data_IF_687809225750
#
_entry.id   IF_687809225750
#
_cell.length_a   1.000
_cell.length_b   1.000
_cell.length_c   1.000
_cell.angle_alpha   90.00
_cell.angle_beta   90.00
_cell.angle_gamma   90.00
#
_symmetry.space_group_name_H-M   'P 1'
#
loop_
_entity.id
_entity.type
_entity.pdbx_description
1 polymer ?
#
# COMPACT_ATOMS: atom_id res chain seq x y z
N UNK A 1 -1.63 -4.87 44.50
CA UNK A 1 -0.46 -3.55 44.70
C UNK A 1 -0.38 -2.94 43.51
N UNK A 2 -1.51 -1.82 42.67
CA UNK A 2 -1.27 -1.47 41.76
C UNK A 2 -0.43 -0.67 41.28
N UNK A 3 0.76 -0.92 40.34
CA UNK A 3 1.15 0.47 40.20
C UNK A 3 1.26 0.77 38.67
N UNK A 4 0.81 2.46 38.67
CA UNK A 4 0.11 2.81 37.79
C UNK A 4 1.54 2.88 36.32
N UNK A 5 0.78 3.47 34.73
CA UNK A 5 1.17 3.29 33.86
C UNK A 5 2.57 3.98 34.07
N UNK A 6 3.39 3.44 33.56
CA UNK A 6 4.92 3.97 32.10
C UNK A 6 4.20 4.33 30.74
N UNK A 7 4.67 5.02 30.11
CA UNK A 7 4.59 5.14 28.77
C UNK A 7 5.81 4.10 27.93
N UNK A 8 5.16 3.51 27.60
CA UNK A 8 6.03 2.02 26.73
C UNK A 8 7.81 3.01 26.18
N UNK A 9 8.52 2.02 26.20
CA UNK A 9 9.70 3.02 25.65
C UNK A 9 9.65 3.44 24.40
N UNK A 10 8.95 2.46 23.32
CA UNK A 10 8.96 2.58 21.89
C UNK A 10 8.18 4.19 22.06
N UNK A 11 6.99 4.24 22.34
CA UNK A 11 5.83 5.35 22.10
C UNK A 11 6.89 6.30 22.73
N UNK A 12 7.86 6.68 23.54
CA UNK A 12 8.25 7.48 24.82
C UNK A 12 9.62 7.89 23.36
N UNK A 13 10.69 6.60 22.70
CA UNK A 13 11.15 7.22 21.78
C UNK A 13 10.60 7.90 20.41
N UNK A 14 9.52 7.25 19.74
CA UNK A 14 8.58 8.35 18.40
C UNK A 14 8.38 9.57 18.96
N UNK A 15 7.82 9.91 20.39
CA UNK A 15 7.29 10.92 21.10
C UNK A 15 8.81 11.82 21.24
N UNK A 16 9.72 11.71 21.93
CA UNK A 16 10.96 12.23 21.91
C UNK A 16 11.54 12.69 20.91
N UNK A 17 11.90 11.39 19.77
CA UNK A 17 12.64 12.37 18.77
C UNK A 17 11.40 12.82 17.86
N UNK A 18 10.08 12.72 17.97
CA UNK A 18 9.37 14.08 17.56
C UNK A 18 9.60 15.16 17.93
N UNK A 19 9.52 15.41 19.90
CA UNK A 19 9.76 16.47 20.31
C UNK A 19 11.33 16.81 19.88
N UNK A 20 12.52 16.43 20.13
CA UNK A 20 13.23 17.21 19.70
C UNK A 20 13.63 17.82 18.21
N UNK A 21 12.60 16.76 17.26
CA UNK A 21 13.00 17.57 16.09
C UNK A 21 12.03 18.72 15.83
N UNK A 22 10.47 18.87 16.71
CA UNK A 22 10.06 20.36 16.92
C UNK A 22 10.62 21.33 17.27
N UNK A 23 11.51 21.11 18.65
CA UNK A 23 12.46 22.17 18.88
C UNK A 23 13.08 22.57 17.94
N UNK A 24 13.96 21.46 17.03
CA UNK A 24 14.78 22.30 15.78
C UNK A 24 14.34 22.67 14.56
N UNK A 25 12.98 22.61 14.69
CA UNK A 25 12.37 23.35 13.52
C UNK A 25 11.82 24.35 14.17
N UNK A 26 11.82 24.88 15.42
CA UNK A 26 11.54 25.96 16.04
C UNK A 26 12.57 26.92 16.25
N UNK A 27 13.74 25.97 16.10
CA UNK A 27 14.75 26.88 16.39
C UNK A 27 15.90 27.52 15.07
N UNK A 28 15.45 27.08 14.09
CA UNK A 28 15.81 28.09 13.01
C UNK A 28 17.21 28.42 12.47
N UNK A 29 18.05 27.04 11.67
CA UNK A 29 18.98 26.68 11.39
C UNK A 29 18.47 26.50 9.64
N UNK A 30 19.16 27.58 9.06
CA UNK A 30 19.73 27.38 7.54
C UNK A 30 21.02 26.48 7.27
N UNK A 31 20.84 25.43 6.23
CA UNK A 31 22.28 25.27 5.70
C UNK A 31 22.20 25.45 4.38
N UNK A 32 23.36 25.85 3.80
CA UNK A 32 23.64 26.35 2.70
C UNK A 32 24.42 24.97 1.95
N UNK A 33 23.64 24.70 0.76
CA UNK A 33 24.61 24.16 0.15
C UNK A 33 25.99 24.05 -0.58
N UNK A 34 26.68 23.27 -0.45
CA UNK A 34 28.32 23.37 -1.46
C UNK A 34 28.68 21.98 -1.88
N UNK A 35 28.47 22.25 -3.27
CA UNK A 35 29.18 21.26 -4.26
C UNK A 35 30.53 20.96 -4.15
N UNK A 36 31.85 19.44 -4.08
CA UNK A 36 32.71 19.74 -5.15
C UNK A 36 32.45 18.41 -5.39
N UNK A 37 33.18 18.02 -6.24
CA UNK A 37 33.34 17.11 -7.51
C UNK A 37 34.71 16.01 -7.38
N UNK A 38 34.41 15.29 -7.55
CA UNK A 38 35.98 14.47 -8.45
C UNK A 38 35.48 13.03 -8.79
N UNK A 39 35.78 11.98 -9.87
CA UNK A 39 35.97 10.92 -10.92
C UNK A 39 36.97 10.63 -10.60
N UNK A 40 36.50 9.47 -10.31
CA UNK A 40 37.79 7.94 -11.02
C UNK A 40 37.75 6.64 -11.64
N UNK A 41 38.10 6.78 -12.54
CA UNK A 41 38.02 5.53 -13.59
C UNK A 41 37.18 4.98 -14.44
N UNK A 42 37.46 4.96 -15.65
CA UNK A 42 37.37 4.27 -17.01
C UNK A 42 37.52 3.14 -17.42
N UNK A 43 36.81 2.39 -17.67
CA UNK A 43 36.63 0.96 -18.55
C UNK A 43 35.83 1.06 -19.87
N UNK A 44 36.45 1.11 -21.00
CA UNK A 44 35.49 1.16 -22.22
C UNK A 44 34.76 0.14 -22.19
N UNK A 45 33.04 0.26 -22.11
CA UNK A 45 32.72 -0.79 -23.01
C UNK A 45 31.72 -0.01 -23.91
N UNK A 46 31.02 -0.88 -24.94
CA UNK A 46 31.28 -0.57 -26.44
C UNK A 46 29.45 0.60 -26.06
N UNK A 47 29.61 1.43 -27.19
CA UNK A 47 28.62 1.99 -27.70
C UNK A 47 27.12 1.55 -28.06
N UNK A 48 26.21 0.85 -27.60
CA UNK A 48 25.20 0.54 -27.27
C UNK A 48 24.43 0.76 -26.15
N UNK A 49 24.79 1.51 -25.54
CA UNK A 49 24.41 2.19 -23.96
C UNK A 49 24.03 3.73 -24.16
N UNK A 50 23.50 4.28 -24.95
CA UNK A 50 23.08 5.53 -25.48
C UNK A 50 21.87 5.78 -25.88
N UNK A 51 20.75 5.73 -25.65
CA UNK A 51 19.49 6.37 -25.19
C UNK A 51 18.98 6.36 -23.71
N UNK A 52 19.20 7.90 -23.08
CA UNK A 52 18.68 8.28 -21.70
C UNK A 52 17.03 7.68 -21.86
N UNK A 53 16.69 7.17 -21.25
CA UNK A 53 15.14 6.90 -20.70
C UNK A 53 14.30 8.10 -20.19
N UNK A 54 14.92 9.10 -20.89
CA UNK A 54 14.07 10.27 -20.84
C UNK A 54 13.73 11.48 -21.65
N UNK A 55 14.28 10.91 -22.98
CA UNK A 55 13.94 11.32 -24.74
C UNK A 55 12.81 11.17 -25.03
N UNK A 56 12.34 10.36 -24.73
CA UNK A 56 10.76 9.56 -25.01
C UNK A 56 9.78 9.27 -24.68
N UNK A 57 9.18 10.75 -23.80
CA UNK A 57 7.66 10.94 -23.82
C UNK A 57 7.64 10.23 -22.51
N UNK A 58 8.10 9.08 -21.82
CA UNK A 58 7.76 8.60 -20.69
C UNK A 58 7.09 8.83 -19.34
N UNK A 59 6.65 8.54 -18.70
CA UNK A 59 6.44 9.19 -17.58
C UNK A 59 5.84 7.70 -16.84
N UNK A 60 6.31 7.78 -15.63
CA UNK A 60 5.77 7.24 -14.22
C UNK A 60 5.97 7.98 -13.39
N UNK A 61 4.37 7.80 -12.57
CA UNK A 61 4.10 9.01 -11.69
C UNK A 61 3.23 8.10 -10.49
N UNK A 62 3.87 8.88 -9.61
CA UNK A 62 3.08 8.40 -8.43
C UNK A 62 2.61 9.26 -7.36
N UNK A 63 1.61 8.35 -6.78
CA UNK A 63 0.65 8.84 -5.98
C UNK A 63 0.81 8.47 -4.57
N UNK A 64 0.84 9.40 -3.73
CA UNK A 64 1.10 8.74 -2.35
C UNK A 64 0.24 9.35 -1.31
N UNK A 65 -0.04 8.90 0.03
CA UNK A 65 -0.56 9.37 1.03
C UNK A 65 0.72 10.12 2.01
N UNK A 66 0.79 11.15 2.29
CA UNK A 66 1.19 11.58 3.16
C UNK A 66 1.24 11.85 4.67
N UNK A 67 0.22 11.34 5.29
CA UNK A 67 0.05 10.72 6.69
C UNK A 67 -0.73 9.51 6.95
N UNK A 68 -1.65 9.83 7.78
CA UNK A 68 -2.03 7.94 8.08
C UNK A 68 -2.92 7.17 7.44
N UNK A 69 -3.06 7.74 5.87
CA UNK A 69 -4.32 6.92 4.85
C UNK A 69 -5.55 8.22 5.22
N UNK A 70 -6.22 7.96 4.25
CA UNK A 70 -7.64 8.70 4.46
C UNK A 70 -7.38 10.12 3.65
N UNK A 71 -6.22 9.95 3.14
CA UNK A 71 -6.00 11.57 2.38
C UNK A 71 -7.28 11.88 0.81
N UNK A 72 -7.50 11.26 0.74
CA UNK A 72 -8.62 10.86 -0.21
C UNK A 72 -7.65 10.37 -1.96
N UNK A 73 -7.04 9.79 -1.83
CA UNK A 73 -5.69 9.65 -2.76
C UNK A 73 -6.95 9.31 -4.06
N UNK A 74 -8.19 8.46 -4.04
CA UNK A 74 -9.09 7.96 -5.43
C UNK A 74 -9.29 8.78 -6.09
N UNK A 75 -9.70 10.22 -5.15
CA UNK A 75 -9.81 10.93 -6.54
C UNK A 75 -8.69 11.41 -7.05
N UNK A 76 -7.51 12.17 -6.46
CA UNK A 76 -6.79 12.27 -7.39
C UNK A 76 -5.84 11.22 -8.29
N UNK A 77 -5.80 9.78 -8.18
CA UNK A 77 -5.90 9.17 -8.80
C UNK A 77 -7.12 9.05 -10.36
N UNK A 78 -8.23 8.90 -9.56
CA UNK A 78 -9.46 9.03 -11.25
C UNK A 78 -8.82 9.98 -11.81
N UNK A 79 -8.67 11.47 -11.25
CA UNK A 79 -8.26 12.72 -12.46
C UNK A 79 -7.21 12.25 -13.13
N UNK A 80 -5.93 11.79 -12.58
CA UNK A 80 -4.67 11.29 -12.96
C UNK A 80 -4.88 10.29 -14.24
N UNK A 81 -5.80 9.39 -14.05
CA UNK A 81 -5.71 8.11 -14.99
C UNK A 81 -6.23 8.19 -16.23
N UNK A 82 -7.09 9.77 -16.56
CA UNK A 82 -7.24 10.41 -17.35
C UNK A 82 -6.17 10.51 -18.76
N UNK A 83 -5.15 10.46 -17.84
CA UNK A 83 -3.68 10.75 -19.06
C UNK A 83 -3.06 9.38 -18.52
N UNK A 84 -2.97 8.61 -18.09
CA UNK A 84 -2.32 6.75 -18.13
C UNK A 84 -3.14 6.00 -18.97
N UNK A 85 -2.07 5.01 -19.24
CA UNK A 85 -2.32 3.83 -20.29
C UNK A 85 -2.06 2.51 -19.65
N UNK A 86 -1.34 2.43 -18.40
CA UNK A 86 -1.14 1.93 -17.49
C UNK A 86 -1.85 2.39 -15.92
N UNK A 87 -2.49 1.74 -15.08
CA UNK A 87 -2.55 2.08 -13.53
C UNK A 87 -2.28 0.93 -12.37
N UNK A 88 -1.22 1.25 -11.90
CA UNK A 88 -0.57 -0.01 -11.40
C UNK A 88 -0.55 0.22 -9.46
N UNK A 89 -0.68 -1.17 -9.10
CA UNK A 89 -0.45 -1.19 -7.20
C UNK A 89 0.56 -2.46 -7.29
N UNK A 90 1.76 -1.33 -6.35
CA UNK A 90 3.08 -2.00 -6.10
C UNK A 90 3.38 -2.79 -5.00
N UNK A 91 2.42 -2.38 -3.84
CA UNK A 91 2.26 -2.90 -2.38
C UNK A 91 1.06 -3.04 -1.86
N UNK A 92 0.80 -4.21 -0.92
CA UNK A 92 -0.38 -4.17 0.13
C UNK A 92 -1.25 -5.21 -0.18
N UNK A 93 -2.57 -5.29 0.27
CA UNK A 93 -3.63 -5.89 -0.50
C UNK A 93 -4.58 -5.26 -0.54
N UNK A 94 -5.44 -6.11 0.08
CA UNK A 94 -7.10 -5.71 0.21
C UNK A 94 -7.36 -4.73 1.74
N UNK A 95 -6.26 -4.81 2.21
CA UNK A 95 -6.86 -3.68 3.80
C UNK A 95 -6.80 -2.15 3.47
N UNK A 96 -6.35 -1.57 1.92
CA UNK A 96 -6.80 -0.36 1.74
C UNK A 96 -8.12 -0.08 0.68
N UNK A 97 -8.70 0.44 1.27
CA UNK A 97 -9.81 0.80 -0.11
C UNK A 97 -10.50 1.91 -0.06
N UNK A 98 -10.79 2.06 -1.12
CA UNK A 98 -11.29 3.55 -1.56
C UNK A 98 -12.43 3.52 -2.37
N UNK A 99 -13.69 4.41 -2.41
CA UNK A 99 -15.18 5.06 -2.99
C UNK A 99 -14.20 5.94 -4.05
N UNK A 100 -14.67 5.65 -5.18
CA UNK A 100 -14.67 6.87 -6.50
C UNK A 100 -15.88 6.65 -6.86
N UNK A 101 -16.57 7.72 -7.41
CA UNK A 101 -17.91 8.09 -8.02
C UNK A 101 -17.49 8.53 -9.27
N UNK A 102 -18.52 8.30 -10.23
CA UNK A 102 -18.51 8.44 -11.86
C UNK A 102 -19.51 8.63 -12.42
N UNK A 103 -20.13 9.60 -11.97
CA UNK A 103 -21.11 10.16 -12.09
C UNK A 103 -21.94 9.48 -10.98
N UNK A 104 -23.59 9.06 -10.68
CA UNK A 104 -24.11 8.65 -10.05
C UNK A 104 -23.77 7.16 -9.57
N UNK A 105 -22.98 6.91 -9.84
CA UNK A 105 -22.03 5.22 -9.64
C UNK A 105 -21.12 5.23 -8.96
N UNK A 106 -21.52 4.57 -7.68
CA UNK A 106 -19.98 4.45 -6.17
C UNK A 106 -19.42 3.21 -6.89
N UNK A 107 -18.38 3.25 -6.99
CA UNK A 107 -17.16 1.78 -6.96
C UNK A 107 -16.43 1.71 -5.76
N UNK A 108 -16.59 0.33 -5.70
CA UNK A 108 -15.52 0.46 -4.11
C UNK A 108 -14.31 -0.41 -4.72
N UNK A 109 -13.25 0.09 -4.21
CA UNK A 109 -11.65 -0.40 -5.37
C UNK A 109 -10.56 -1.07 -3.64
N UNK A 110 -10.43 -2.08 -3.81
CA UNK A 110 -9.75 -3.04 -2.65
C UNK A 110 -7.81 -3.20 -3.25
N UNK A 111 -8.32 -4.06 -3.84
CA UNK A 111 -7.41 -4.55 -4.31
C UNK A 111 -6.98 -3.97 -6.04
N UNK A 112 -7.81 -3.81 -6.76
CA UNK A 112 -7.97 -2.80 -8.18
C UNK A 112 -7.48 -1.53 -8.16
N UNK A 113 -6.67 -1.05 -9.00
CA UNK A 113 -6.09 0.20 -9.00
C UNK A 113 -7.54 0.87 -9.00
N UNK A 114 -8.02 2.01 -8.23
CA UNK A 114 -9.02 3.31 -8.78
C UNK A 114 -9.26 3.49 -10.17
N UNK A 115 -7.65 3.92 -11.48
CA UNK A 115 -7.79 4.44 -12.30
C UNK A 115 -8.34 3.17 -13.37
N UNK A 116 -8.71 2.71 -13.01
CA UNK A 116 -9.88 1.51 -13.63
C UNK A 116 -11.17 1.94 -14.29
N UNK A 117 -11.47 2.97 -13.26
CA UNK A 117 -12.44 3.87 -13.59
C UNK A 117 -12.95 3.73 -15.32
N UNK A 118 -11.64 4.66 -15.37
CA UNK A 118 -11.07 4.97 -17.36
C UNK A 118 -11.12 3.65 -17.88
N UNK A 119 -11.75 3.56 -18.77
CA UNK A 119 -11.76 2.41 -19.59
C UNK A 119 -11.25 2.22 -20.60
N UNK A 120 -9.46 3.46 -20.74
CA UNK A 120 -8.92 3.15 -21.40
C UNK A 120 -7.70 2.64 -20.39
N UNK A 121 -7.77 2.64 -19.51
CA UNK A 121 -6.53 2.37 -18.72
C UNK A 121 -6.33 0.77 -18.38
N UNK A 122 -4.87 0.09 -18.68
CA UNK A 122 -5.09 -1.35 -17.77
C UNK A 122 -4.68 -1.11 -16.60
N UNK A 123 -5.20 -2.06 -15.67
CA UNK A 123 -4.83 -2.08 -14.24
C UNK A 123 -3.67 -3.53 -14.19
N UNK A 124 -2.98 -2.99 -13.62
CA UNK A 124 -1.25 -3.99 -12.60
C UNK A 124 -1.49 -3.86 -11.29
N UNK A 125 -1.15 -5.35 -10.72
CA UNK A 125 -1.18 -5.52 -9.77
C UNK A 125 0.20 -6.15 -9.72
N UNK A 126 1.10 -5.30 -8.70
CA UNK A 126 2.48 -5.72 -8.89
C UNK A 126 2.96 -6.77 -7.99
N UNK A 127 4.49 -6.99 -8.18
CA UNK A 127 5.17 -7.59 -7.40
C UNK A 127 5.19 -7.90 -6.11
N UNK A 128 5.43 -6.82 -5.26
CA UNK A 128 5.16 -5.92 -4.00
C UNK A 128 3.97 -6.46 -3.17
N UNK A 129 2.78 -6.47 -3.78
CA UNK A 129 1.62 -6.94 -3.42
C UNK A 129 1.14 -8.24 -2.51
N UNK A 130 0.25 -8.97 -1.86
CA UNK A 130 0.07 -9.73 -1.22
C UNK A 130 -1.85 -10.33 -1.82
N UNK A 131 -2.02 -10.97 -2.32
CA UNK A 131 -3.55 -10.85 -3.27
C UNK A 131 -3.88 -11.77 -2.60
N UNK A 132 -5.56 -11.69 -1.99
CA UNK A 132 -6.43 -12.84 -1.56
C UNK A 132 -7.20 -12.96 -3.10
N UNK A 133 -7.18 -14.31 -3.12
CA UNK A 133 -7.73 -14.31 -4.99
C UNK A 133 -9.18 -14.71 -4.25
N UNK A 134 -9.42 -15.22 -3.46
CA UNK A 134 -11.09 -15.07 -3.53
C UNK A 134 -12.02 -13.72 -2.80
N UNK A 135 -11.04 -12.67 -2.59
CA UNK A 135 -11.72 -11.75 -2.89
C UNK A 135 -11.36 -10.86 -3.56
N UNK A 136 -10.26 -10.86 -4.89
CA UNK A 136 -10.36 -10.17 -6.15
C UNK A 136 -11.09 -10.59 -6.87
N UNK A 137 -11.87 -11.98 -7.04
CA UNK A 137 -12.70 -12.11 -7.76
C UNK A 137 -14.16 -12.21 -7.35
N UNK A 138 -14.59 -11.63 -5.81
CA UNK A 138 -15.31 -11.08 -5.33
C UNK A 138 -15.02 -9.52 -6.06
N UNK A 139 -14.17 -8.77 -5.79
CA UNK A 139 -14.19 -7.04 -6.28
C UNK A 139 -14.55 -7.19 -7.68
N UNK A 140 -13.90 -8.50 -8.57
CA UNK A 140 -14.19 -8.42 -9.82
C UNK A 140 -15.39 -7.98 -10.55
N UNK A 141 -16.27 -9.03 -9.92
CA UNK A 141 -17.99 -9.30 -9.99
C UNK A 141 -18.67 -8.17 -9.37
N UNK A 142 -18.35 -7.20 -8.69
CA UNK A 142 -19.19 -6.55 -7.75
C UNK A 142 -19.08 -5.26 -8.84
N UNK A 143 -17.41 -5.18 -9.50
CA UNK A 143 -17.17 -3.79 -10.30
C UNK A 143 -18.32 -4.40 -11.72
N UNK A 144 -18.28 -5.53 -12.38
CA UNK A 144 -18.88 -5.93 -13.43
C UNK A 144 -20.44 -5.77 -13.48
N UNK A 145 -20.71 -6.18 -12.12
CA UNK A 145 -22.15 -6.08 -11.61
C UNK A 145 -23.12 -4.38 -12.07
N UNK A 146 -22.00 -3.67 -11.68
CA UNK A 146 -22.09 -2.10 -12.50
C UNK A 146 -21.96 -1.47 -13.39
N UNK A 147 -21.20 -2.45 -14.53
CA UNK A 147 -20.90 -2.51 -16.15
C UNK A 147 -19.89 -1.89 -16.43
N UNK A 148 -18.34 -2.24 -15.02
CA UNK A 148 -17.03 -1.97 -15.49
C UNK A 148 -16.89 -3.03 -16.36
N UNK A 149 -15.83 -3.14 -17.50
CA UNK A 149 -14.88 -3.92 -18.21
C UNK A 149 -13.76 -4.40 -17.04
N UNK A 150 -13.56 -5.12 -16.41
CA UNK A 150 -12.58 -5.43 -15.58
C UNK A 150 -11.59 -6.51 -16.20
N UNK A 151 -12.11 -7.86 -16.53
CA UNK A 151 -11.46 -9.09 -17.12
C UNK A 151 -9.97 -8.77 -18.33
N UNK A 152 -10.60 -7.83 -19.19
CA UNK A 152 -9.95 -7.96 -20.44
C UNK A 152 -8.84 -6.79 -20.34
N UNK A 153 -8.52 -6.03 -19.24
CA UNK A 153 -7.80 -5.26 -18.83
C UNK A 153 -7.00 -5.30 -17.57
N UNK A 154 -7.15 -6.61 -16.66
CA UNK A 154 -6.48 -6.86 -16.01
C UNK A 154 -4.98 -7.37 -16.09
N UNK A 155 -4.00 -7.11 -15.23
CA UNK A 155 -2.81 -7.69 -15.29
C UNK A 155 -1.92 -8.04 -14.09
N UNK A 156 -1.97 -9.12 -14.04
CA UNK A 156 -1.33 -9.98 -12.67
C UNK A 156 -0.04 -9.94 -12.58
N UNK A 157 1.01 -9.99 -11.78
CA UNK A 157 2.44 -10.39 -11.15
C UNK A 157 2.47 -11.67 -10.82
N UNK A 158 3.13 -12.47 -11.20
CA UNK A 158 3.55 -14.11 -10.94
C UNK A 158 4.33 -14.11 -10.19
N UNK A 159 4.94 -12.70 -9.60
CA UNK A 159 5.34 -12.60 -8.25
C UNK A 159 5.17 -12.25 -6.79
N UNK A 160 3.74 -11.65 -7.27
CA UNK A 160 2.75 -11.50 -6.44
C UNK A 160 2.44 -12.82 -5.12
N UNK A 161 2.59 -12.73 -4.01
CA UNK A 161 1.99 -13.52 -2.73
C UNK A 161 0.61 -13.68 -2.63
N UNK A 162 0.18 -14.74 -2.36
CA UNK A 162 -0.66 -15.23 -2.14
C UNK A 162 -1.33 -14.64 -0.57
N UNK A 163 -2.69 -14.41 -0.49
CA UNK A 163 -2.76 -14.55 1.21
C UNK A 163 -3.89 -15.24 1.34
N UNK A 164 -3.53 -16.10 1.92
CA UNK A 164 -4.71 -17.32 2.35
C UNK A 164 -5.98 -17.38 3.24
N UNK A 165 -7.07 -18.19 3.53
CA UNK A 165 -8.11 -17.95 4.92
C UNK A 165 -7.41 -18.33 6.16
N UNK A 166 -6.25 -19.18 5.87
CA UNK A 166 -5.70 -18.90 7.37
C UNK A 166 -4.57 -18.00 7.47
N UNK A 167 -4.09 -17.41 6.89
CA UNK A 167 -3.56 -16.03 7.14
C UNK A 167 -4.37 -15.09 7.39
N UNK A 168 -5.44 -15.18 7.12
CA UNK A 168 -6.55 -14.30 7.67
C UNK A 168 -7.11 -14.35 9.37
N UNK A 169 -6.97 -16.25 9.74
CA UNK A 169 -7.43 -16.62 10.35
C UNK A 169 -6.23 -16.23 11.89
N UNK A 170 -5.08 -16.03 11.30
CA UNK A 170 -3.75 -16.42 12.22
C UNK A 170 -3.74 -14.41 12.46
N UNK A 171 -3.82 -13.45 11.28
CA UNK A 171 -4.15 -12.03 12.01
C UNK A 171 -5.00 -11.81 13.19
N UNK A 172 -5.92 -12.50 12.78
CA UNK A 172 -7.16 -12.27 14.10
C UNK A 172 -6.60 -12.99 15.25
N UNK A 173 -5.93 -13.90 15.71
CA UNK A 173 -5.65 -14.82 16.67
C UNK A 173 -4.74 -13.73 17.00
N UNK A 174 -3.40 -13.14 16.42
CA UNK A 174 -2.30 -12.67 16.66
C UNK A 174 -3.08 -10.94 17.50
N UNK A 175 -4.01 -10.77 16.97
CA UNK A 175 -4.57 -9.42 17.51
C UNK A 175 -5.09 -9.77 18.67
N UNK A 176 -5.52 -11.08 19.18
CA UNK A 176 -6.78 -11.13 20.31
C UNK A 176 -5.30 -11.37 21.08
N UNK A 177 -4.34 -12.26 21.00
CA UNK A 177 -3.32 -12.57 22.14
C UNK A 177 -2.54 -11.11 22.19
N UNK A 178 -2.33 -10.46 21.64
CA UNK A 178 -2.11 -8.86 21.91
C UNK A 178 -2.51 -8.17 22.56
N UNK A 179 -3.71 -8.82 22.89
CA UNK A 179 -5.00 -8.08 24.13
C UNK A 179 -5.04 -6.28 24.22
N UNK A 180 -4.24 -5.58 25.34
CA UNK A 180 -4.59 -4.06 24.86
C UNK A 180 -3.06 -3.44 23.92
N UNK A 181 -2.53 -4.33 23.52
CA UNK A 181 -1.37 -4.08 22.69
C UNK A 181 -1.39 -4.40 21.25
N UNK A 182 -2.81 -5.13 20.99
CA UNK A 182 -3.47 -4.71 19.88
C UNK A 182 -2.69 -3.79 18.56
N UNK A 183 -2.33 -4.16 17.13
CA UNK A 183 -2.19 -3.00 16.69
C UNK A 183 -3.13 -2.11 16.22
N UNK A 184 -4.46 -3.12 15.84
CA UNK A 184 -5.87 -2.88 15.31
C UNK A 184 -5.42 -3.15 13.95
N UNK A 185 -4.86 -4.39 13.26
CA UNK A 185 -5.15 -4.67 12.16
C UNK A 185 -5.94 -4.92 11.23
N UNK A 186 -6.72 -5.10 10.31
CA UNK A 186 -7.55 -5.24 8.83
C UNK A 186 -8.00 -6.51 9.24
N UNK A 187 -7.54 -7.78 9.77
CA UNK A 187 -7.61 -9.09 9.97
C UNK A 187 -7.53 -9.78 8.50
N UNK A 188 -6.96 -9.03 8.00
CA UNK A 188 -6.99 -9.47 6.43
C UNK A 188 -6.00 -10.24 5.77
N UNK A 189 -4.95 -10.87 6.86
CA UNK A 189 -3.71 -11.96 6.73
C UNK A 189 -2.76 -11.37 5.73
N UNK A 190 -2.53 -9.75 5.95
CA UNK A 190 -1.45 -8.72 5.56
C UNK A 190 -0.04 -8.93 6.24
N UNK A 191 -0.35 -9.22 7.62
CA UNK A 191 1.34 -9.10 8.03
C UNK A 191 1.61 -10.62 8.19
N UNK A 192 0.35 -11.78 8.42
CA UNK A 192 1.31 -12.61 8.13
C UNK A 192 1.62 -13.45 6.99
N UNK A 193 1.07 -13.58 5.77
CA UNK A 193 1.48 -12.82 4.35
C UNK A 193 2.78 -12.16 4.15
N UNK A 194 3.07 -11.24 4.70
CA UNK A 194 4.31 -10.56 4.45
C UNK A 194 5.25 -11.87 5.37
N UNK A 195 5.06 -11.67 6.39
CA UNK A 195 6.27 -12.40 7.09
C UNK A 195 6.16 -14.10 6.50
N UNK A 196 5.20 -14.84 6.02
CA UNK A 196 5.71 -15.99 5.06
C UNK A 196 6.96 -15.46 3.77
N UNK A 197 6.27 -14.05 3.12
CA UNK A 197 7.32 -13.78 2.50
C UNK A 197 8.90 -13.36 2.32
N UNK A 198 9.16 -13.20 3.87
CA UNK A 198 9.96 -12.92 4.60
C UNK A 198 10.82 -13.83 4.91
N UNK A 199 10.15 -14.91 5.32
CA UNK A 199 10.72 -16.15 5.78
C UNK A 199 11.18 -16.77 4.54
N UNK A 200 10.34 -16.62 3.32
CA UNK A 200 10.74 -17.30 2.25
C UNK A 200 9.92 -18.84 2.42
N UNK A 201 8.96 -19.16 2.66
CA UNK A 201 8.04 -20.05 2.78
C UNK A 201 6.94 -19.54 2.33
N UNK A 202 6.15 -18.58 1.92
CA UNK A 202 4.95 -18.43 1.06
C UNK A 202 4.92 -18.31 0.05
N UNK A 203 3.36 -18.43 -0.47
CA UNK A 203 3.40 -18.77 -1.75
C UNK A 203 3.18 -18.00 -2.75
N UNK A 204 3.48 -18.28 -3.95
CA UNK A 204 2.86 -16.66 -5.20
C UNK A 204 2.30 -16.98 -6.45
N UNK A 205 1.33 -16.18 -7.00
CA UNK A 205 0.57 -16.53 -8.35
C UNK A 205 1.38 -17.53 -9.19
N UNK A 206 2.46 -17.69 -9.43
CA UNK A 206 3.31 -18.45 -10.33
C UNK A 206 3.36 -19.85 -10.16
N UNK A 207 3.31 -19.86 -8.77
CA UNK A 207 3.33 -21.00 -7.81
C UNK A 207 1.64 -21.93 -8.16
N UNK A 208 0.79 -20.99 -8.28
CA UNK A 208 -0.64 -21.33 -8.32
C UNK A 208 -1.19 -21.63 -9.12
N UNK A 209 -0.56 -21.25 -10.39
CA UNK A 209 -0.95 -20.95 -11.93
C UNK A 209 0.19 -21.93 -12.75
N UNK A 210 0.56 -22.23 -12.06
CA UNK A 210 1.86 -23.49 -12.93
C UNK A 210 1.32 -24.51 -12.44
N UNK A 211 2.38 -25.59 -11.73
CA UNK A 211 2.24 -26.97 -11.61
C UNK A 211 1.43 -26.81 -10.48
N UNK A 212 0.02 -27.86 -10.61
CA UNK A 212 -1.16 -27.47 -9.23
C UNK A 212 -0.55 -28.66 -8.33
N UNK A 213 0.13 -30.00 -8.52
CA UNK A 213 1.14 -31.02 -7.84
C UNK A 213 1.79 -30.05 -6.91
N UNK A 214 2.71 -29.65 -7.67
CA UNK A 214 4.00 -28.74 -6.57
C UNK A 214 3.01 -27.68 -5.59
N UNK A 215 2.24 -26.55 -5.82
CA UNK A 215 1.59 -25.75 -5.36
C UNK A 215 0.88 -26.63 -4.57
N UNK A 216 0.30 -27.99 -4.55
CA UNK A 216 -0.52 -28.11 -3.27
C UNK A 216 0.55 -29.14 -2.48
N UNK A 217 1.64 -29.26 -2.76
CA UNK A 217 2.47 -29.89 -1.56
C UNK A 217 2.99 -28.90 -0.86
N UNK A 218 3.48 -27.69 -1.37
CA UNK A 218 3.89 -27.17 -0.57
C UNK A 218 2.58 -26.14 0.25
N UNK A 219 1.51 -26.24 0.02
CA UNK A 219 0.51 -25.80 0.49
C UNK A 219 0.22 -26.59 1.68
N UNK A 220 0.36 -27.64 1.83
CA UNK A 220 0.47 -28.19 3.06
C UNK A 220 1.84 -28.08 3.87
N UNK A 221 2.30 -27.94 3.42
CA UNK A 221 3.57 -27.86 4.22
C UNK A 221 3.58 -26.68 4.91
N UNK A 222 2.88 -25.41 4.02
CA UNK A 222 3.20 -24.30 4.83
C UNK A 222 1.36 -24.04 6.11
N UNK A 223 0.93 -24.80 5.83
CA UNK A 223 -0.67 -25.15 6.44
C UNK A 223 -0.03 -25.96 7.79
N UNK A 224 1.05 -27.08 7.57
CA UNK A 224 1.51 -27.61 8.74
C UNK A 224 2.93 -26.61 9.67
N UNK A 225 3.57 -25.90 9.04
CA UNK A 225 3.78 -24.99 9.87
C UNK A 225 2.53 -23.91 10.46
N UNK A 226 1.74 -23.40 10.30
CA UNK A 226 0.98 -22.86 11.49
C UNK A 226 0.23 -23.65 12.22
N UNK A 227 -0.05 -25.13 11.90
CA UNK A 227 -0.82 -25.76 13.12
C UNK A 227 0.29 -25.92 13.96
N UNK A 228 1.81 -26.18 13.95
CA UNK A 228 2.50 -26.23 14.81
C UNK A 228 2.44 -24.90 15.55
N UNK A 229 2.42 -23.65 14.97
CA UNK A 229 2.53 -22.48 15.47
C UNK A 229 0.90 -21.89 15.99
N UNK A 230 -0.02 -22.80 15.70
CA UNK A 230 -1.19 -22.47 16.96
C UNK A 230 -2.48 -23.62 16.56
N UNK A 231 -1.47 -24.59 17.77
CA UNK A 231 -2.16 -26.13 17.43
C UNK A 231 -3.47 -26.37 18.21
N UNK A 232 -3.94 -25.51 18.72
CA UNK A 232 -5.68 -25.84 19.19
C UNK A 232 -6.42 -24.44 18.83
N UNK A 233 -6.18 -23.68 17.93
CA UNK A 233 -6.54 -22.30 17.48
C UNK A 233 -6.71 -22.63 16.13
N UNK A 234 -5.61 -22.74 15.10
CA UNK A 234 -6.12 -22.66 13.98
C UNK A 234 -6.98 -23.94 13.49
N UNK A 235 -7.86 -23.73 12.72
CA UNK A 235 -8.65 -24.97 11.75
C UNK A 235 -8.61 -24.59 10.43
N UNK A 236 -7.97 -25.46 9.80
CA UNK A 236 -7.90 -25.44 8.34
C UNK A 236 -8.70 -26.79 7.81
N UNK A 237 -9.26 -26.88 6.80
CA UNK A 237 -9.87 -27.64 5.37
C UNK A 237 -8.95 -27.27 4.77
N UNK A 238 -7.88 -28.10 4.57
CA UNK A 238 -6.54 -28.30 3.39
C UNK A 238 -7.10 -28.65 1.99
N UNK A 239 -8.17 -29.73 2.25
CA UNK A 239 -8.70 -30.28 0.64
C UNK A 239 -9.61 -29.47 0.37
N UNK A 240 -10.61 -29.14 1.13
CA UNK A 240 -11.42 -28.00 0.51
C UNK A 240 -11.27 -26.44 0.02
N UNK A 241 -10.01 -25.96 0.88
CA UNK A 241 -8.90 -24.49 0.39
C UNK A 241 -8.32 -25.01 -0.91
N UNK A 242 -7.52 -26.34 -0.89
CA UNK A 242 -7.73 -27.09 -2.33
C UNK A 242 -7.81 -26.82 -3.62
N UNK A 243 -8.98 -27.65 -3.49
CA UNK A 243 -10.27 -27.39 -4.32
C UNK A 243 -10.21 -26.30 -5.14
N UNK A 244 -10.90 -25.05 -4.08
CA UNK A 244 -11.21 -24.08 -4.53
C UNK A 244 -9.98 -23.36 -5.36
N UNK A 245 -8.81 -22.88 -4.86
CA UNK A 245 -7.45 -22.70 -5.45
C UNK A 245 -7.66 -23.17 -6.73
N UNK A 246 -7.61 -24.75 -6.96
CA UNK A 246 -7.74 -25.47 -8.01
C UNK A 246 -8.51 -24.95 -9.40
N UNK A 247 -9.82 -24.52 -8.92
CA UNK A 247 -10.21 -23.69 -9.80
C UNK A 247 -10.00 -22.41 -9.93
N UNK A 248 -9.25 -21.44 -8.82
CA UNK A 248 -9.14 -20.42 -9.40
C UNK A 248 -7.93 -19.96 -10.23
N UNK A 249 -6.93 -21.35 -10.28
CA UNK A 249 -5.82 -21.38 -10.65
C UNK A 249 -6.18 -20.86 -12.61
N UNK A 250 -6.92 -21.91 -12.79
CA UNK A 250 -7.80 -21.96 -14.43
C UNK A 250 -8.24 -20.46 -14.23
N UNK A 251 -8.71 -20.22 -13.85
CA UNK A 251 -9.55 -18.44 -14.15
C UNK A 251 -8.19 -17.65 -14.04
N UNK A 252 -7.37 -17.39 -12.58
CA UNK A 252 -6.36 -16.61 -13.28
C UNK A 252 -5.29 -16.69 -14.18
N UNK A 253 -5.34 -17.68 -14.87
CA UNK A 253 -3.56 -17.72 -15.22
C UNK A 253 -4.21 -16.93 -16.89
N UNK A 254 -5.01 -16.52 -17.68
CA UNK A 254 -5.23 -15.29 -18.53
C UNK A 254 -4.94 -13.96 -17.80
N UNK A 255 -4.59 -14.06 -16.34
CA UNK A 255 -4.28 -12.26 -16.12
C UNK A 255 -2.77 -12.57 -15.85
N UNK A 256 -2.38 -13.87 -15.46
CA UNK A 256 -0.79 -13.87 -14.20
C UNK A 256 0.06 -13.73 -15.86
N UNK A 257 1.04 -12.35 -15.83
CA UNK A 257 2.04 -12.34 -16.56
C UNK A 257 3.34 -11.72 -15.78
N UNK A 258 4.59 -11.72 -16.65
CA UNK A 258 5.42 -11.16 -16.46
C UNK A 258 5.30 -9.88 -16.30
N UNK A 259 5.46 -9.20 -15.04
CA UNK A 259 4.90 -7.59 -15.13
C UNK A 259 6.69 -6.93 -15.00
N UNK A 260 6.85 -7.66 -14.71
CA UNK A 260 8.48 -6.84 -15.03
C UNK A 260 9.21 -6.68 -16.31
N UNK A 261 9.67 -7.40 -17.35
CA UNK A 261 9.39 -7.20 -18.42
C UNK A 261 8.22 -6.60 -19.26
N UNK A 262 6.99 -6.65 -18.95
CA UNK A 262 6.13 -6.08 -19.47
C UNK A 262 6.35 -4.44 -18.73
N UNK A 263 6.62 -3.93 -17.72
CA UNK A 263 6.37 -2.32 -17.49
C UNK A 263 7.72 -1.72 -18.36
N UNK A 264 8.94 -2.97 -17.73
CA UNK A 264 9.60 -1.81 -18.53
C UNK A 264 10.08 -2.03 -19.98
N UNK A 265 9.47 -2.69 -20.60
CA UNK A 265 8.97 -2.77 -22.14
C UNK A 265 7.77 -1.37 -22.27
N UNK A 266 6.76 -1.03 -21.69
CA UNK A 266 5.60 -0.10 -21.42
C UNK A 266 6.49 0.94 -21.15
N UNK A 267 7.00 1.26 -20.43
CA UNK A 267 8.04 2.48 -19.96
C UNK A 267 8.86 2.81 -21.68
N UNK A 268 9.66 2.08 -22.39
CA UNK A 268 10.42 2.24 -23.10
C UNK A 268 9.66 2.46 -24.83
N UNK A 269 8.88 2.06 -24.79
CA UNK A 269 7.46 2.49 -25.99
C UNK A 269 7.09 3.45 -24.99
N UNK A 270 7.38 4.38 -24.19
CA UNK A 270 6.69 5.62 -24.27
C UNK A 270 4.97 5.79 -23.57
N UNK A 271 4.90 4.90 -22.63
CA UNK A 271 3.75 4.32 -22.25
C UNK A 271 3.87 5.38 -20.81
N UNK A 272 2.49 6.39 -20.51
CA UNK A 272 1.98 6.89 -19.40
C UNK A 272 1.81 5.74 -18.35
N UNK A 273 2.32 5.78 -17.39
CA UNK A 273 1.73 4.69 -15.95
C UNK A 273 2.03 5.78 -14.69
N UNK A 274 0.86 5.22 -14.33
CA UNK A 274 0.50 5.75 -12.98
C UNK A 274 0.25 4.78 -11.80
N UNK A 275 0.87 4.65 -10.77
CA UNK A 275 1.05 3.54 -9.67
C UNK A 275 0.23 4.34 -8.55
N UNK A 276 -0.49 3.98 -7.67
CA UNK A 276 -1.04 4.22 -6.94
C UNK A 276 -0.28 3.59 -5.45
N UNK A 277 -0.54 4.12 -4.44
CA UNK A 277 0.10 3.46 -3.08
C UNK A 277 -0.51 3.37 -2.72
N UNK A 278 -0.57 2.14 -1.67
CA UNK A 278 -2.08 1.83 -0.65
C UNK A 278 -1.45 2.16 0.26
N UNK A 279 -2.33 2.94 0.88
CA UNK A 279 -1.75 3.18 2.94
C UNK A 279 -1.34 4.90 3.00
N UNK A 280 -0.28 5.20 3.37
CA UNK A 280 0.25 6.02 3.11
C UNK A 280 1.65 6.11 4.33
N UNK A 281 2.78 7.26 3.95
CA UNK A 281 4.18 7.44 4.77
C UNK A 281 3.86 6.76 6.29
N UNK A 282 3.23 7.08 7.10
CA UNK A 282 3.47 7.02 8.04
C UNK A 282 2.82 5.44 8.71
N UNK A 283 2.32 4.72 7.72
CA UNK A 283 1.80 3.59 7.67
C UNK A 283 3.16 2.63 6.81
N UNK A 284 4.06 3.05 7.13
CA UNK A 284 5.14 2.59 6.20
C UNK A 284 5.82 1.38 7.19
N UNK A 285 5.98 0.42 6.99
CA UNK A 285 6.45 -0.27 8.03
C UNK A 285 8.18 0.02 8.49
N UNK A 286 8.85 0.74 7.67
CA UNK A 286 10.25 0.95 8.08
C UNK A 286 9.96 2.74 8.80
N UNK A 287 9.32 3.44 8.32
CA UNK A 287 9.23 5.04 8.02
C UNK A 287 8.16 5.29 8.97
N UNK A 288 7.51 4.63 9.33
CA UNK A 288 5.47 4.72 9.98
C UNK A 288 5.79 5.13 11.26
N UNK A 289 5.02 4.82 12.18
CA UNK A 289 4.73 4.71 13.71
C UNK A 289 4.66 3.80 14.25
N UNK A 290 5.88 2.41 13.97
CA UNK A 290 6.13 1.40 14.01
C UNK A 290 5.95 1.24 15.83
N UNK A 291 4.98 0.18 16.45
CA UNK A 291 4.63 -0.61 15.55
C UNK A 291 3.04 -0.69 14.77
N UNK A 292 2.60 0.21 15.27
CA UNK A 292 1.19 0.97 14.58
C UNK A 292 1.52 1.41 12.65
N UNK A 293 1.90 0.25 12.38
CA UNK A 293 2.30 0.32 10.86
C UNK A 293 1.53 -0.96 9.71
N UNK A 294 1.60 -0.81 8.08
CA UNK A 294 1.40 -2.01 7.99
C UNK A 294 2.91 -2.33 7.74
N UNK A 295 2.63 -3.96 7.35
CA UNK A 295 3.65 -4.36 6.56
C UNK A 295 4.72 -4.58 5.62
N UNK A 296 4.22 -3.38 5.07
CA UNK A 296 4.76 -3.15 3.55
C UNK A 296 4.97 -1.55 3.67
N UNK A 297 6.25 -1.23 2.42
CA UNK A 297 6.95 0.06 1.94
C UNK A 297 5.48 0.92 1.31
N UNK A 298 5.13 2.21 2.16
CA UNK A 298 4.02 2.94 1.59
C UNK A 298 4.99 4.18 1.31
N UNK A 299 6.02 4.04 0.80
CA UNK A 299 6.48 5.51 0.52
C UNK A 299 6.79 5.25 -1.03
N UNK A 300 7.97 6.20 -1.80
CA UNK A 300 8.57 5.90 -3.18
C UNK A 300 8.86 4.49 -3.57
N UNK A 301 10.10 4.46 -2.34
CA UNK A 301 10.73 3.38 -2.39
C UNK A 301 10.17 1.82 -2.93
N UNK A 302 9.11 1.99 -1.81
CA UNK A 302 8.23 0.76 -2.41
C UNK A 302 7.48 0.63 -4.06
N UNK A 303 8.04 1.91 -4.84
CA UNK A 303 7.40 1.36 -5.66
C UNK A 303 8.41 0.67 -6.87
N UNK A 304 9.74 1.10 -6.60
CA UNK A 304 10.75 0.42 -7.24
C UNK A 304 10.74 -0.93 -7.06
N UNK A 305 10.91 -1.56 -5.61
CA UNK A 305 10.58 -3.37 -5.28
C UNK A 305 9.38 -3.49 -5.65
N UNK A 306 8.46 -3.21 -5.96
CA UNK A 306 6.54 -3.74 -6.15
C UNK A 306 6.78 -3.65 -7.41
N UNK A 307 7.08 -2.83 -8.49
CA UNK A 307 6.98 -3.03 -9.69
C UNK A 307 8.46 -3.56 -10.31
N UNK A 308 8.90 -3.20 -9.89
CA UNK A 308 10.92 -4.23 -10.62
C UNK A 308 11.08 -2.94 -11.74
N UNK A 309 10.94 -1.76 -10.91
CA UNK A 309 11.50 -0.58 -12.21
C UNK A 309 12.39 0.01 -11.79
N UNK A 310 13.38 1.00 -12.43
CA UNK A 310 14.78 1.96 -11.75
C UNK A 310 14.16 3.06 -11.12
N UNK A 311 14.91 3.53 -10.15
CA UNK A 311 14.32 4.79 -9.96
C UNK A 311 14.22 5.96 -10.62
N UNK A 312 15.11 6.21 -11.70
CA UNK A 312 15.49 7.00 -12.46
C UNK A 312 14.23 7.28 -13.46
N UNK A 313 13.17 6.40 -13.23
CA UNK A 313 11.91 6.08 -14.30
C UNK A 313 10.94 7.11 -13.50
N UNK A 314 10.91 7.15 -12.28
CA UNK A 314 9.82 7.74 -11.63
C UNK A 314 9.89 9.01 -11.99
N UNK A 315 9.10 9.98 -12.38
CA UNK A 315 9.31 11.89 -12.80
C UNK A 315 8.62 12.27 -11.57
N UNK A 316 6.90 11.93 -11.12
CA UNK A 316 6.69 13.23 -10.32
C UNK A 316 5.93 12.16 -9.44
N UNK A 317 6.55 12.74 -7.81
CA UNK A 317 5.25 12.05 -7.11
C UNK A 317 4.81 13.29 -6.25
N UNK A 318 3.70 12.91 -6.19
CA UNK A 318 2.11 13.47 -5.87
C UNK A 318 2.08 13.32 -4.35
N UNK A 319 2.23 14.65 -3.10
CA UNK A 319 2.10 13.97 -1.71
C UNK A 319 0.43 14.38 -1.93
N UNK A 320 -0.73 13.88 -1.18
CA UNK A 320 -1.97 13.71 -1.17
C UNK A 320 -2.11 14.26 0.48
N UNK A 321 -2.31 15.67 0.47
CA UNK A 321 -2.29 15.77 1.94
C UNK A 321 -3.98 16.15 2.39
N UNK A 322 -4.18 15.51 3.90
CA UNK A 322 -5.78 16.57 3.93
C UNK A 322 -5.40 17.53 5.13
N UNK A 323 -6.40 18.30 4.58
CA UNK A 323 -6.18 19.72 5.62
C UNK A 323 -5.99 19.59 6.87
N UNK A 324 -6.80 18.13 7.57
CA UNK A 324 -6.69 17.93 8.48
C UNK A 324 -6.30 16.42 8.89
N UNK A 325 -5.69 16.27 10.00
CA UNK A 325 -4.86 15.02 10.36
C UNK A 325 -6.29 13.57 10.77
N UNK A 326 -5.78 12.38 10.23
CA UNK A 326 -6.95 11.82 11.00
C UNK A 326 -6.08 10.29 11.00
N UNK A 327 -6.73 9.45 11.93
CA UNK A 327 -6.31 8.03 12.01
C UNK A 327 -7.01 7.34 12.31
N UNK A 328 -7.08 6.03 11.82
CA UNK A 328 -7.85 4.64 12.48
C UNK A 328 -6.30 3.11 13.08
N UNK A 329 -7.11 3.37 14.06
CA UNK A 329 -6.61 2.22 15.41
C UNK A 329 -5.85 2.86 16.14
N UNK A 330 -4.89 2.56 16.87
CA UNK A 330 -3.80 2.49 18.23
C UNK A 330 -2.88 3.96 17.69
N UNK A 331 -1.83 3.58 18.65
CA UNK A 331 -0.59 4.84 18.00
C UNK A 331 -0.63 6.36 18.35
N UNK A 332 0.62 6.78 18.52
CA UNK A 332 0.67 8.57 19.03
C UNK A 332 -0.40 9.12 17.87
N UNK A 333 -0.98 10.25 18.68
CA UNK A 333 -1.33 11.36 17.15
C UNK A 333 -1.06 12.34 17.99
N UNK A 334 -0.04 13.38 18.05
CA UNK A 334 0.21 14.98 18.47
C UNK A 334 -0.56 15.52 18.37
N UNK A 335 -1.67 15.72 17.15
CA UNK A 335 -2.19 16.90 17.16
C UNK A 335 -3.87 16.60 17.27
N UNK A 336 -4.30 15.18 18.07
CA UNK A 336 -5.06 14.69 18.44
C UNK A 336 -6.34 15.67 19.20
N UNK A 337 -7.60 15.69 18.60
CA UNK A 337 -8.22 16.53 19.44
C UNK A 337 -8.81 16.06 19.62
N UNK A 338 -9.51 15.66 21.50
CA UNK A 338 -10.22 15.11 22.16
C UNK A 338 -11.27 16.51 22.82
N UNK A 339 -11.63 17.38 22.16
CA UNK A 339 -12.93 18.49 22.26
C UNK A 339 -14.02 18.26 20.72
N UNK A 340 -14.62 19.46 20.91
CA UNK A 340 -15.50 19.89 20.00
C UNK A 340 -15.01 20.17 18.43
N UNK A 341 -13.94 20.44 18.47
CA UNK A 341 -12.91 20.71 17.23
C UNK A 341 -13.02 19.01 16.31
N UNK A 342 -12.70 18.08 17.38
CA UNK A 342 -12.83 16.90 17.21
C UNK A 342 -13.60 16.30 16.69
N UNK A 343 -14.68 17.04 17.16
CA UNK A 343 -15.90 16.47 17.15
C UNK A 343 -16.56 16.80 15.63
N UNK A 344 -16.59 18.19 15.10
CA UNK A 344 -16.74 18.52 14.15
C UNK A 344 -15.76 17.92 12.80
N UNK A 345 -14.60 18.07 13.13
CA UNK A 345 -13.69 17.76 11.86
C UNK A 345 -14.43 15.89 11.66
N UNK A 346 -14.91 15.01 12.98
CA UNK A 346 -15.13 13.79 12.23
C UNK A 346 -16.57 13.73 12.01
N UNK A 347 -17.39 14.77 12.36
CA UNK A 347 -18.61 14.50 11.42
C UNK A 347 -18.66 15.40 10.06
N UNK A 348 -17.81 16.39 10.11
CA UNK A 348 -18.23 17.23 9.00
C UNK A 348 -17.44 16.33 7.87
N UNK A 349 -16.40 15.48 7.71
CA UNK A 349 -15.61 14.78 7.48
C UNK A 349 -16.08 13.75 7.09
N UNK A 350 -16.89 13.46 7.32
CA UNK A 350 -17.57 11.74 7.29
C UNK A 350 -16.59 10.99 7.61
N UNK A 351 -15.99 10.89 9.03
CA UNK A 351 -14.87 10.19 9.45
C UNK A 351 -14.73 8.90 9.78
N UNK A 352 -15.36 7.81 8.96
CA UNK A 352 -15.62 6.46 9.03
C UNK A 352 -14.45 5.97 8.41
N UNK A 353 -13.84 4.46 8.76
CA UNK A 353 -13.30 3.53 7.57
C UNK A 353 -14.16 2.95 6.91
N UNK A 354 -13.72 3.07 5.71
CA UNK A 354 -14.86 2.58 4.46
C UNK A 354 -14.71 0.92 4.81
N UNK A 355 -13.33 -0.03 5.05
CA UNK A 355 -13.43 -1.08 5.23
C UNK A 355 -13.61 -1.62 6.25
N UNK A 356 -13.22 -1.00 7.88
CA UNK A 356 -13.33 -1.44 9.30
C UNK A 356 -14.51 -0.93 9.82
N UNK A 357 -15.73 -0.11 9.25
CA UNK A 357 -16.33 1.04 9.62
C UNK A 357 -15.85 1.48 11.09
N UNK A 358 -14.96 1.59 11.29
CA UNK A 358 -14.00 2.18 12.85
C UNK A 358 -14.34 3.83 12.67
N UNK A 359 -14.77 4.67 13.58
CA UNK A 359 -14.55 5.81 13.59
C UNK A 359 -12.92 6.31 13.37
N UNK A 360 -12.28 7.59 12.35
CA UNK A 360 -11.35 8.10 12.45
C UNK A 360 -11.26 9.06 13.95
N UNK A 361 -10.43 8.95 14.44
CA UNK A 361 -9.21 9.74 15.52
C UNK A 361 -8.84 11.06 14.71
N UNK A 362 -9.74 12.28 14.86
CA UNK A 362 -9.21 13.44 14.04
C UNK A 362 -8.46 14.50 14.66
N UNK A 363 -7.60 15.39 14.07
CA UNK A 363 -6.68 16.07 14.80
C UNK A 363 -6.39 17.48 13.90
N UNK A 364 -5.67 18.74 14.05
CA UNK A 364 -5.20 19.80 13.19
C UNK A 364 -4.09 18.79 12.37
N UNK A 365 -4.04 19.89 11.55
CA UNK A 365 -2.59 19.41 10.34
C UNK A 365 -1.05 19.38 11.27
N UNK A 366 -0.74 18.24 10.58
CA UNK A 366 0.61 18.31 11.02
C UNK A 366 1.65 18.52 10.02
N UNK A 367 2.65 19.56 10.10
CA UNK A 367 3.33 19.77 9.62
C UNK A 367 4.52 19.82 9.61
N UNK A 368 4.87 19.12 11.02
CA UNK A 368 6.07 17.77 11.42
C UNK A 368 6.51 16.83 10.69
N UNK A 369 4.73 16.07 10.73
CA UNK A 369 4.65 14.95 9.93
C UNK A 369 4.83 15.10 8.10
N UNK A 370 4.30 16.17 7.70
CA UNK A 370 4.16 16.52 6.00
C UNK A 370 5.76 16.54 6.01
N UNK A 371 6.44 17.39 6.88
CA UNK A 371 7.68 17.77 6.57
C UNK A 371 8.53 16.37 6.64
N UNK A 372 8.75 15.36 7.51
CA UNK A 372 9.08 14.23 7.32
C UNK A 372 8.39 13.24 6.55
N UNK A 373 7.41 13.15 5.87
CA UNK A 373 7.17 12.37 5.04
C UNK A 373 7.25 12.75 3.29
N UNK A 374 7.57 14.30 3.32
CA UNK A 374 8.49 14.87 2.40
C UNK A 374 9.91 14.74 1.99
N UNK A 375 10.93 14.49 3.29
CA UNK A 375 11.69 13.97 3.23
C UNK A 375 12.42 12.83 2.76
N UNK A 376 11.17 11.72 2.95
CA UNK A 376 12.00 10.48 2.26
C UNK A 376 10.82 10.16 0.62
N UNK A 377 9.69 10.97 0.76
CA UNK A 377 9.14 10.64 -0.53
C UNK A 377 9.70 12.11 -1.75
N UNK A 378 10.40 12.98 -0.84
CA UNK A 378 10.44 14.11 -2.70
C UNK A 378 9.27 13.92 -3.05
N UNK A 379 8.66 14.89 -2.32
CA UNK A 379 7.14 15.01 -3.92
C UNK A 379 7.24 16.57 -4.41
N UNK A 380 7.12 16.18 -5.35
CA UNK A 380 7.20 17.33 -6.71
C UNK A 380 6.11 18.06 -6.56
N UNK A 381 4.83 17.95 -5.75
CA UNK A 381 3.53 18.68 -6.14
C UNK A 381 2.56 17.89 -5.00
N UNK A 382 2.10 18.59 -4.57
CA UNK A 382 0.99 18.31 -3.14
C UNK A 382 -0.31 18.42 -3.74
N UNK A 383 -1.56 17.44 -3.18
CA UNK A 383 -2.90 17.61 -3.61
C UNK A 383 -3.38 17.91 -2.23
N UNK A 384 -4.04 19.39 -1.94
CA UNK A 384 -4.80 19.57 -0.52
C UNK A 384 -6.18 19.40 -0.76
N UNK A 385 -6.44 18.14 0.31
CA UNK A 385 -8.26 17.34 0.31
C UNK A 385 -8.81 17.89 1.15
N UNK A 386 -9.88 17.98 1.11
CA UNK A 386 -10.86 18.27 2.34
C UNK A 386 -10.95 19.41 3.01
N UNK A 387 -10.71 20.61 2.28
CA UNK A 387 -10.45 21.80 2.60
C UNK A 387 -11.52 22.50 3.26
N UNK A 388 -12.98 21.95 2.70
CA UNK A 388 -13.75 22.30 2.56
C UNK A 388 -14.94 22.09 4.21
N UNK A 389 -14.05 21.04 4.90
CA UNK A 389 -13.91 20.59 6.11
C UNK A 389 -14.33 21.72 6.96
N UNK A 390 -12.88 22.84 6.86
CA UNK A 390 -13.22 24.06 7.52
C UNK A 390 -13.56 25.00 7.18
N UNK A 391 -14.19 25.06 6.31
CA UNK A 391 -15.34 25.97 6.11
C UNK A 391 -15.96 26.89 7.29
#
# INVERSE_FOLDING_TARGET
LFQRGQPEPAAVIFASVYQRRREEVEAGGSMAADSVVNSVNGIGMSDNFQKPLGANGHSLNVVLGTQWGDEGKGKLVDLLANDANIVCRCQGGNNAGHMVWVGNVAYDFHLLPSGLTNSKVTALLGNGMVVNVPQLFEEIRKLEDKGMDVRSRLLISDRSHLVFDFHQAVDGLQEIEKGAKSIGTTKKGIGPTYACKASRTGLRMADLVGDFAVFEQRFRSLVETYHRLFPSTLKVDMDAELAKYKEHAVQLRPFVIDTVSYLNQALKDGKKILVEVANACLLDIDFGTYPFVTSSNCTVGGVCTGLGVPPKVIQRVFGVVKAYTTRVGDGPFPTEQKNEVGDRLHSVGDEFGVTTKRPRRCGWLDLVVLRYSNMINGYSAIALTKLDVLD
#
